data_IF_845973262139
#
_entry.id   IF_845973262139
#
_cell.length_a   1.000
_cell.length_b   1.000
_cell.length_c   1.000
_cell.angle_alpha   90.00
_cell.angle_beta   90.00
_cell.angle_gamma   90.00
#
_symmetry.space_group_name_H-M   'P 1'
#
loop_
_entity.id
_entity.type
_entity.pdbx_description
1 polymer ?
#
# COMPACT_ATOMS: atom_id res chain seq x y z
N UNK A 1 -2.22 -1.55 -9.62
CA UNK A 1 -2.92 -2.39 -9.21
C UNK A 1 -3.92 -2.12 -8.36
N UNK A 2 -4.90 -3.06 -8.00
CA UNK A 2 -6.09 -3.14 -7.77
C UNK A 2 -6.77 -4.66 -7.87
N UNK A 3 -7.57 -4.65 -6.52
CA UNK A 3 -8.60 -5.98 -5.98
C UNK A 3 -10.25 -5.26 -6.45
N UNK A 4 -10.44 -6.03 -7.47
CA UNK A 4 -11.93 -5.74 -7.71
C UNK A 4 -11.68 -4.31 -8.26
N UNK A 5 -12.75 -2.90 -7.83
CA UNK A 5 -12.75 -1.63 -8.03
C UNK A 5 -11.71 -0.56 -6.97
N UNK A 6 -11.22 -1.70 -6.11
CA UNK A 6 -10.49 -0.32 -5.23
C UNK A 6 -8.71 -1.05 -5.22
N UNK A 7 -7.81 0.35 -5.59
CA UNK A 7 -6.40 0.28 -5.85
C UNK A 7 -5.56 0.06 -4.23
N UNK A 8 -4.69 -0.85 -4.13
CA UNK A 8 -3.85 -1.03 -3.01
C UNK A 8 -2.45 -0.52 -3.74
N UNK A 9 -1.89 -0.68 -4.73
CA UNK A 9 -0.39 -0.09 -5.13
C UNK A 9 -0.04 0.41 -6.21
N UNK A 10 0.65 1.27 -6.29
CA UNK A 10 0.85 2.08 -8.51
C UNK A 10 2.32 2.36 -7.75
N UNK A 11 2.97 1.77 -9.14
CA UNK A 11 4.29 2.16 -9.23
C UNK A 11 4.37 3.04 -10.68
N UNK A 12 4.82 3.90 -11.02
CA UNK A 12 5.52 4.56 -12.39
C UNK A 12 5.98 3.41 -12.55
N UNK A 13 5.95 3.41 -13.96
CA UNK A 13 6.11 2.52 -15.10
C UNK A 13 7.72 3.41 -15.97
N UNK A 14 7.94 4.73 -15.64
CA UNK A 14 9.23 5.22 -16.32
C UNK A 14 9.84 5.16 -15.17
N UNK A 15 10.13 5.85 -14.33
CA UNK A 15 11.10 5.61 -12.80
C UNK A 15 11.02 4.43 -12.25
N UNK A 16 10.22 4.04 -11.90
CA UNK A 16 10.29 2.49 -11.46
C UNK A 16 10.80 2.32 -10.05
N UNK A 17 11.24 3.55 -9.69
CA UNK A 17 12.05 3.94 -8.06
C UNK A 17 11.41 3.34 -7.05
N UNK A 18 9.63 3.78 -7.08
CA UNK A 18 8.96 3.67 -5.75
C UNK A 18 8.10 3.31 -6.09
N UNK A 19 7.30 2.57 -5.02
CA UNK A 19 5.66 2.46 -4.90
C UNK A 19 4.97 2.83 -3.96
N UNK A 20 3.77 3.44 -4.00
CA UNK A 20 2.54 4.17 -3.24
C UNK A 20 1.68 3.00 -3.23
N UNK A 21 1.52 2.58 -1.64
CA UNK A 21 0.72 1.50 -1.02
C UNK A 21 0.11 2.35 0.09
N UNK A 22 -1.38 1.64 0.65
CA UNK A 22 -2.19 1.84 1.63
C UNK A 22 -1.70 1.64 2.59
N UNK A 23 -1.55 2.01 4.03
CA UNK A 23 -1.73 1.84 5.15
C UNK A 23 -2.67 2.34 6.23
N UNK A 24 -2.65 1.76 7.14
CA UNK A 24 -3.39 2.35 8.42
C UNK A 24 -3.09 3.83 9.05
N UNK A 25 -3.19 4.79 9.54
CA UNK A 25 -2.84 5.61 9.70
C UNK A 25 -2.14 5.77 10.76
N UNK A 26 -2.03 4.97 11.92
CA UNK A 26 -1.13 4.77 12.90
C UNK A 26 -0.01 3.83 12.56
N UNK A 27 0.11 3.24 12.03
CA UNK A 27 1.36 2.55 11.26
C UNK A 27 1.81 3.21 9.97
N UNK A 28 1.51 3.73 9.25
CA UNK A 28 1.99 4.97 8.23
C UNK A 28 2.94 6.08 9.72
N UNK A 29 2.31 6.68 10.05
CA UNK A 29 3.48 7.28 11.34
C UNK A 29 4.35 6.78 11.60
N UNK A 30 4.40 5.39 12.31
CA UNK A 30 5.80 4.59 13.10
C UNK A 30 6.34 4.44 11.64
N UNK A 31 6.21 4.01 10.35
CA UNK A 31 6.73 3.85 9.13
C UNK A 31 7.93 4.89 8.72
N UNK A 32 7.10 5.98 8.60
CA UNK A 32 7.76 7.39 8.18
C UNK A 32 9.07 7.93 9.34
N UNK A 33 8.69 7.19 10.64
CA UNK A 33 9.81 7.35 11.99
C UNK A 33 11.10 7.08 11.98
N UNK A 34 10.57 5.74 11.43
CA UNK A 34 11.32 4.62 11.73
C UNK A 34 12.37 4.75 10.43
N UNK A 35 11.62 4.59 8.86
CA UNK A 35 12.55 4.21 7.89
C UNK A 35 12.70 5.53 6.91
N UNK A 36 13.71 6.52 6.42
CA UNK A 36 13.91 7.37 5.50
C UNK A 36 13.71 6.69 4.29
N UNK A 37 13.58 5.27 3.86
CA UNK A 37 12.84 4.69 2.72
C UNK A 37 11.10 5.23 2.52
N UNK A 38 10.34 5.69 3.76
CA UNK A 38 9.19 5.85 3.50
C UNK A 38 8.64 6.97 4.21
N UNK A 39 7.79 7.71 3.12
CA UNK A 39 7.20 9.36 3.11
C UNK A 39 5.75 9.03 2.73
N UNK A 40 5.14 10.21 2.83
CA UNK A 40 3.95 10.70 2.47
C UNK A 40 3.87 10.59 1.28
N UNK A 41 2.76 9.76 0.74
CA UNK A 41 2.80 9.43 -0.69
C UNK A 41 2.39 10.35 -1.88
N UNK A 42 2.98 11.00 -2.86
CA UNK A 42 2.38 11.98 -3.73
C UNK A 42 1.37 11.95 -4.55
N UNK A 43 0.50 13.01 -4.59
CA UNK A 43 -0.76 13.01 -5.12
C UNK A 43 -1.76 12.00 -4.16
N UNK A 44 -1.45 11.28 -3.20
CA UNK A 44 -2.47 10.34 -2.82
C UNK A 44 -2.91 11.47 -1.15
N UNK A 45 -3.42 10.92 -0.33
CA UNK A 45 -4.00 11.26 0.56
C UNK A 45 -3.36 10.67 1.87
N UNK A 46 -2.21 11.41 2.19
CA UNK A 46 -1.22 10.90 2.85
C UNK A 46 -1.72 10.24 4.35
N UNK A 47 -2.70 10.34 5.18
CA UNK A 47 -3.07 9.68 6.08
C UNK A 47 -2.95 8.39 5.48
N UNK A 48 -3.49 7.65 4.99
CA UNK A 48 -3.59 6.28 4.06
C UNK A 48 -2.64 5.83 3.34
N UNK A 49 -2.24 6.30 2.49
CA UNK A 49 -1.04 6.30 1.91
C UNK A 49 0.91 6.78 1.77
N UNK A 50 1.40 5.85 1.97
CA UNK A 50 2.72 5.77 2.12
C UNK A 50 3.49 5.44 0.60
N UNK A 51 4.67 6.47 0.34
CA UNK A 51 5.59 6.21 -0.99
C UNK A 51 6.65 5.71 -0.66
N UNK A 52 6.99 4.36 -0.62
CA UNK A 52 8.35 3.34 -0.53
C UNK A 52 9.60 3.48 -1.62
N UNK A 53 10.81 4.19 -1.40
CA UNK A 53 11.40 4.40 -2.18
C UNK A 53 12.62 2.75 -1.92
N UNK A 54 12.91 2.16 -3.18
CA UNK A 54 13.68 0.99 -3.14
C UNK A 54 15.16 0.80 -3.27
N UNK A 55 15.59 1.86 -2.91
CA UNK A 55 16.69 2.47 -3.29
C UNK A 55 17.45 2.66 -1.52
N UNK A 56 16.65 2.61 -0.88
CA UNK A 56 17.01 2.90 0.74
C UNK A 56 16.93 2.27 1.92
N UNK A 57 16.83 2.64 3.20
CA UNK A 57 16.86 1.84 4.02
C UNK A 57 15.67 0.65 4.36
N UNK A 58 14.52 0.29 3.59
CA UNK A 58 13.71 -0.48 3.33
C UNK A 58 14.41 -1.50 2.47
N UNK A 59 14.44 -2.42 2.98
CA UNK A 59 14.55 -4.34 2.85
C UNK A 59 13.96 -4.89 1.99
N UNK A 60 13.83 -5.57 1.03
CA UNK A 60 13.07 -6.51 0.33
C UNK A 60 11.76 -7.04 1.05
N UNK A 61 11.90 -7.69 2.37
CA UNK A 61 11.20 -8.17 3.46
C UNK A 61 10.32 -7.45 3.73
N UNK A 62 10.43 -5.92 3.96
CA UNK A 62 9.70 -5.13 4.41
C UNK A 62 9.03 -4.47 3.33
N UNK A 63 9.07 -4.18 2.04
CA UNK A 63 8.43 -3.92 0.97
C UNK A 63 7.44 -4.99 0.88
N UNK A 64 7.84 -6.02 1.00
CA UNK A 64 6.65 -6.86 0.42
C UNK A 64 5.78 -7.26 1.61
N UNK A 65 5.85 -7.04 2.84
CA UNK A 65 5.23 -7.04 3.95
C UNK A 65 4.46 -5.71 4.01
N UNK A 66 4.72 -4.56 3.06
CA UNK A 66 4.01 -3.38 3.25
C UNK A 66 2.98 -3.58 2.03
N UNK A 67 3.40 -4.61 0.70
CA UNK A 67 2.42 -4.15 0.20
C UNK A 67 1.59 -5.45 0.80
N UNK A 68 1.39 -6.80 1.65
CA UNK A 68 0.56 -6.90 1.58
C UNK A 68 -0.34 -6.91 2.89
N UNK A 69 0.02 -5.56 4.11
CA UNK A 69 -0.74 -5.12 4.23
C UNK A 69 -1.21 -4.10 3.75
N UNK A 70 -0.84 -3.51 2.71
CA UNK A 70 -1.57 -2.35 1.78
C UNK A 70 -2.80 -3.39 1.46
N UNK A 71 -2.57 -4.18 0.63
CA UNK A 71 -4.06 -5.47 0.29
C UNK A 71 -4.82 -5.77 1.34
N UNK A 72 -4.54 -5.73 2.50
CA UNK A 72 -5.46 -6.25 3.20
C UNK A 72 -6.42 -5.04 4.14
N UNK A 73 -5.46 -3.88 3.66
CA UNK A 73 -6.18 -2.45 4.10
C UNK A 73 -7.36 -2.36 3.21
N UNK A 74 -6.93 -2.71 1.97
CA UNK A 74 -8.16 -2.75 1.31
C UNK A 74 -9.35 -3.88 1.22
N UNK A 75 -9.15 -5.11 1.50
CA UNK A 75 -10.12 -6.22 1.54
C UNK A 75 -10.93 -5.58 3.38
N UNK A 76 -10.18 -5.10 4.31
CA UNK A 76 -10.89 -5.10 5.63
C UNK A 76 -11.89 -3.97 5.08
N UNK A 77 -11.92 -2.84 3.94
CA UNK A 77 -12.98 -1.95 3.67
C UNK A 77 -14.05 -2.74 2.69
N UNK A 78 -14.16 -4.14 2.38
CA UNK A 78 -14.52 -4.65 1.91
C UNK A 78 -16.32 -4.27 2.43
N UNK A 79 -17.31 -4.30 1.78
CA UNK A 79 -19.01 -4.49 2.22
C UNK A 79 -18.87 -5.99 2.30
N UNK A 80 -19.88 -6.65 3.02
CA UNK A 80 -20.46 -7.77 2.76
C UNK A 80 -20.77 -8.53 1.37
N UNK A 81 -21.36 -7.24 0.70
CA UNK A 81 -21.64 -7.74 -0.84
C UNK A 81 -20.42 -7.86 -2.04
N UNK A 82 -19.57 -7.02 -1.25
CA UNK A 82 -18.25 -7.06 -2.42
C UNK A 82 -17.40 -8.38 -1.49
N UNK A 83 -17.50 -8.65 -0.83
CA UNK A 83 -16.61 -9.58 -0.43
C UNK A 83 -17.04 -11.37 -0.71
N UNK A 84 -18.80 -11.00 -0.87
CA UNK A 84 -19.37 -12.13 -1.21
C UNK A 84 -18.86 -12.05 -3.08
N UNK A 85 -18.73 -10.86 -3.50
CA UNK A 85 -18.38 -11.37 -4.88
C UNK A 85 -17.34 -11.44 -5.06
N UNK A 86 -16.04 -11.18 -4.81
CA UNK A 86 -14.75 -11.58 -4.45
C UNK A 86 -14.29 -13.07 -4.14
N UNK A 87 -15.42 -13.50 -3.08
CA UNK A 87 -15.34 -15.03 -2.99
C UNK A 87 -15.81 -15.93 -3.99
N UNK A 88 -16.77 -16.06 -4.56
CA UNK A 88 -17.24 -16.23 -5.83
C UNK A 88 -16.52 -16.12 -7.31
N UNK A 89 -15.12 -15.23 -7.00
CA UNK A 89 -14.40 -15.37 -8.25
C UNK A 89 -13.77 -16.69 -8.37
N UNK A 90 -13.59 -17.26 -9.50
CA UNK A 90 -13.04 -18.40 -9.85
C UNK A 90 -11.41 -18.18 -9.75
#
# INVERSE_FOLDING_TARGET
MKVMDKMFALIDLEGANTISLKCDPDYAIELREHYSAIEGAYHFHKKYWNQVYFDRDADDKLIKQLIDHSYDEVMKKFTKKLRTEYDALP
#
